data_IF_703066514789
#
_entry.id   IF_703066514789
#
_cell.length_a   1.000
_cell.length_b   1.000
_cell.length_c   1.000
_cell.angle_alpha   90.00
_cell.angle_beta   90.00
_cell.angle_gamma   90.00
#
_symmetry.space_group_name_H-M   'P 1'
#
loop_
_entity.id
_entity.type
_entity.pdbx_description
1 polymer ?
#
# COMPACT_ATOMS: atom_id res chain seq x y z
N UNK A 1 7.94 11.36 19.37
CA UNK A 1 8.69 10.51 18.04
C UNK A 1 7.29 10.74 16.99
N UNK A 2 7.74 11.15 16.17
CA UNK A 2 7.21 11.53 14.97
C UNK A 2 6.83 9.88 14.48
N UNK A 3 4.90 10.05 14.28
CA UNK A 3 4.09 8.86 14.17
C UNK A 3 3.32 9.86 12.99
N UNK A 4 3.85 8.37 11.84
CA UNK A 4 2.46 8.41 10.73
C UNK A 4 1.53 7.40 10.15
N UNK A 5 0.27 7.74 9.89
CA UNK A 5 -0.95 6.96 9.92
C UNK A 5 -1.14 6.33 8.47
N UNK A 6 -0.80 5.26 7.89
CA UNK A 6 -0.76 5.56 6.08
C UNK A 6 -1.94 4.49 5.85
N UNK A 7 -2.95 4.07 5.36
CA UNK A 7 -4.33 3.63 4.70
C UNK A 7 -3.35 3.23 3.20
N UNK A 8 -3.17 2.15 2.96
CA UNK A 8 -2.99 1.82 1.21
C UNK A 8 -3.50 1.04 0.98
N UNK A 9 -3.84 0.70 0.03
CA UNK A 9 -4.84 -0.18 -0.88
C UNK A 9 -3.58 -0.43 -2.28
N UNK A 10 -3.79 -1.81 -2.91
CA UNK A 10 -3.65 -1.79 -4.56
C UNK A 10 -4.85 -2.04 -5.29
N UNK A 11 -4.80 -2.28 -6.13
CA UNK A 11 -6.31 -2.74 -7.23
C UNK A 11 -5.43 -3.48 -8.68
N UNK A 12 -6.09 -4.18 -8.99
CA UNK A 12 -6.12 -4.71 -10.57
C UNK A 12 -7.17 -4.87 -10.93
N UNK A 13 -7.48 -4.07 -12.40
CA UNK A 13 -8.72 -4.51 -12.95
C UNK A 13 -8.47 -5.85 -14.31
N UNK A 14 -8.97 -6.85 -13.90
CA UNK A 14 -8.84 -8.19 -14.27
C UNK A 14 -7.22 -8.69 -13.37
N UNK A 15 -7.15 -9.92 -12.99
CA UNK A 15 -6.55 -10.66 -11.90
C UNK A 15 -5.83 -11.65 -12.80
N UNK A 16 -4.46 -11.41 -13.56
CA UNK A 16 -3.88 -10.31 -13.59
C UNK A 16 -4.68 -9.07 -14.51
N UNK A 17 -4.14 -7.66 -14.56
CA UNK A 17 -4.62 -6.74 -15.32
C UNK A 17 -3.78 -5.04 -15.03
N UNK A 18 -4.65 -4.28 -15.43
CA UNK A 18 -3.71 -3.05 -15.09
C UNK A 18 -4.36 -2.70 -13.96
N UNK A 19 -3.17 -2.50 -13.16
CA UNK A 19 -2.82 -2.36 -11.88
C UNK A 19 -2.82 -0.92 -11.45
N UNK A 20 -3.27 -0.24 -10.07
CA UNK A 20 -2.82 0.76 -9.22
C UNK A 20 -3.22 0.95 -7.97
N UNK A 21 -2.21 1.61 -7.48
CA UNK A 21 -1.86 2.06 -5.70
C UNK A 21 -2.70 3.23 -5.73
N UNK A 22 -3.44 3.40 -4.28
CA UNK A 22 -3.96 4.31 -3.36
C UNK A 22 -3.36 4.25 -2.23
N UNK A 23 -2.44 5.57 -1.70
CA UNK A 23 -2.25 5.55 -0.54
C UNK A 23 -3.31 7.56 0.28
N UNK A 24 -3.05 6.86 1.65
CA UNK A 24 -3.31 8.11 2.17
C UNK A 24 -2.39 8.45 3.43
N UNK A 25 -1.72 9.51 3.55
CA UNK A 25 -0.85 9.64 4.85
C UNK A 25 -1.41 10.57 5.88
N UNK A 26 -1.39 10.46 6.84
CA UNK A 26 -2.44 10.94 7.72
C UNK A 26 -0.83 11.34 9.62
N UNK A 27 -1.17 12.17 10.17
CA UNK A 27 -0.75 12.69 10.95
C UNK A 27 -1.48 11.86 12.49
N UNK A 28 -0.55 12.00 13.14
CA UNK A 28 -1.14 11.25 14.56
C UNK A 28 -2.36 11.41 15.36
N UNK A 29 -2.83 13.00 14.58
CA UNK A 29 -4.04 13.65 14.99
C UNK A 29 -4.94 13.71 14.19
N UNK A 30 -4.85 12.44 12.34
CA UNK A 30 -5.71 12.51 11.56
C UNK A 30 -5.91 13.35 10.71
N UNK A 31 -4.57 14.45 10.59
CA UNK A 31 -5.29 15.79 9.29
C UNK A 31 -4.36 14.57 8.16
N UNK A 32 -4.56 14.94 6.92
CA UNK A 32 -4.33 14.30 5.73
C UNK A 32 -2.73 15.51 5.36
N UNK A 33 -1.78 14.19 5.08
CA UNK A 33 -0.78 15.13 4.98
C UNK A 33 0.07 15.02 3.42
N UNK A 34 -0.56 13.56 2.87
CA UNK A 34 -0.60 13.28 1.27
C UNK A 34 -1.53 12.20 1.09
N UNK A 35 -1.42 12.61 0.14
CA UNK A 35 -2.54 11.49 -1.06
C UNK A 35 -1.81 10.91 -2.32
N UNK A 36 -1.42 9.70 -2.71
CA UNK A 36 -1.46 9.48 -3.79
C UNK A 36 -2.58 8.24 -4.49
N UNK A 37 -2.18 8.58 -5.61
CA UNK A 37 -2.74 7.75 -6.27
C UNK A 37 -2.23 7.43 -8.17
N UNK A 38 -1.83 6.02 -8.32
CA UNK A 38 -0.39 6.19 -9.04
C UNK A 38 -1.04 5.00 -9.94
N UNK A 39 -0.81 4.78 -11.12
CA UNK A 39 -1.20 3.44 -12.11
C UNK A 39 0.59 2.99 -11.77
N UNK A 40 1.02 1.84 -12.04
CA UNK A 40 1.41 0.92 -11.63
C UNK A 40 1.95 -0.45 -12.87
N UNK A 41 1.14 -0.04 -13.90
CA UNK A 41 1.20 -0.91 -15.07
C UNK A 41 0.79 -2.33 -14.91
N UNK A 42 0.92 -3.67 -15.24
CA UNK A 42 0.42 -4.26 -14.90
C UNK A 42 0.84 -6.22 -14.29
N UNK A 43 -0.37 -6.06 -13.39
CA UNK A 43 0.37 -7.11 -11.79
C UNK A 43 -1.13 -8.11 -11.90
N UNK A 44 -0.92 -8.71 -10.86
CA UNK A 44 -2.16 -8.89 -10.11
C UNK A 44 -2.61 -8.34 -9.03
N UNK A 45 -3.63 -8.39 -8.33
CA UNK A 45 -4.21 -7.92 -7.28
C UNK A 45 -3.28 -7.46 -5.89
N UNK A 46 -2.64 -9.09 -5.47
CA UNK A 46 -1.57 -8.94 -4.30
C UNK A 46 -0.19 -8.43 -4.98
N UNK A 47 0.57 -8.14 -5.75
CA UNK A 47 1.22 -7.87 -6.65
C UNK A 47 0.90 -5.94 -6.20
N UNK A 48 -0.54 -5.93 -6.65
CA UNK A 48 -0.76 -4.19 -6.00
C UNK A 48 -0.54 -3.88 -5.04
N UNK A 49 -1.08 -4.69 -4.44
CA UNK A 49 -1.44 -4.87 -2.86
C UNK A 49 -0.07 -4.18 -2.31
N UNK A 50 1.34 -4.99 -2.30
CA UNK A 50 2.60 -5.33 -1.64
C UNK A 50 3.38 -4.00 -2.22
N UNK A 51 3.12 -3.50 -4.19
CA UNK A 51 3.44 -2.40 -4.18
C UNK A 51 2.78 -1.07 -3.65
N UNK A 52 1.54 -1.05 -3.10
CA UNK A 52 1.35 0.23 -2.37
C UNK A 52 2.06 -0.22 -1.19
N UNK A 53 2.11 -0.82 -0.04
CA UNK A 53 2.88 -1.10 0.75
C UNK A 53 4.08 -0.45 0.51
N UNK A 54 5.23 -0.95 -0.45
CA UNK A 54 6.88 -0.71 -0.38
C UNK A 54 6.19 0.88 -0.78
N UNK A 55 5.17 1.46 -1.48
CA UNK A 55 5.17 3.21 -1.75
C UNK A 55 4.58 4.09 -0.64
N UNK A 56 3.82 3.48 0.33
CA UNK A 56 3.30 3.96 1.48
C UNK A 56 4.79 4.21 2.11
N UNK A 57 5.86 2.79 2.82
CA UNK A 57 6.91 2.71 3.43
C UNK A 57 7.95 4.15 3.02
N UNK A 58 8.41 4.42 1.23
CA UNK A 58 9.05 4.99 1.14
C UNK A 58 8.62 6.49 1.49
N UNK A 59 7.42 6.79 1.36
CA UNK A 59 6.77 8.25 1.77
C UNK A 59 7.45 8.34 3.37
N UNK A 60 6.56 7.36 4.03
CA UNK A 60 7.12 7.84 5.59
C UNK A 60 8.06 7.86 5.39
N UNK A 61 9.20 7.54 5.36
CA UNK A 61 10.78 7.67 5.11
C UNK A 61 11.28 9.00 4.56
N UNK A 62 10.67 9.23 3.87
CA UNK A 62 10.95 10.66 3.27
C UNK A 62 10.32 11.86 3.99
N UNK A 63 9.07 11.44 4.77
CA UNK A 63 8.61 12.48 5.78
C UNK A 63 9.18 12.57 6.58
N UNK A 64 10.50 11.52 7.40
CA UNK A 64 11.03 11.36 8.56
C UNK A 64 10.56 10.91 9.74
N UNK A 65 9.45 9.55 9.73
CA UNK A 65 8.56 8.90 10.51
C UNK A 65 9.58 8.39 11.58
N UNK A 66 9.26 8.12 12.59
CA UNK A 66 10.17 7.29 13.56
C UNK A 66 8.83 6.32 13.95
N UNK A 67 7.99 6.18 13.77
CA UNK A 67 7.13 4.91 13.99
C UNK A 67 5.89 5.64 12.36
N UNK A 68 5.42 4.26 12.50
CA UNK A 68 4.62 4.24 11.23
C UNK A 68 3.40 3.35 11.27
N UNK A 69 1.99 3.67 11.63
CA UNK A 69 1.03 2.57 11.57
C UNK A 69 0.51 2.68 10.10
N UNK A 70 0.54 1.19 9.87
CA UNK A 70 0.07 0.86 8.40
C UNK A 70 -1.27 0.13 8.58
N UNK A 71 -2.30 0.56 7.56
CA UNK A 71 -3.83 -0.06 7.43
C UNK A 71 -3.94 -0.82 6.03
N UNK A 72 -4.48 -1.80 6.15
CA UNK A 72 -5.00 -2.42 4.84
C UNK A 72 -5.86 -3.36 5.21
N UNK A 73 -6.84 -3.82 4.24
CA UNK A 73 -7.75 -4.37 4.14
C UNK A 73 -7.45 -5.92 3.06
N UNK A 74 -6.68 -5.92 3.12
CA UNK A 74 -6.15 -6.76 2.53
C UNK A 74 -5.16 -7.74 4.08
N UNK A 75 -6.34 -9.23 4.28
CA UNK A 75 -5.54 -10.23 5.55
C UNK A 75 -4.52 -10.94 4.79
N UNK A 76 -4.43 -11.14 3.95
CA UNK A 76 -3.35 -12.01 3.05
C UNK A 76 -1.97 -11.19 3.92
N UNK A 77 -1.89 -9.87 2.77
CA UNK A 77 -0.90 -8.79 3.25
C UNK A 77 -0.25 -8.52 4.37
N UNK A 78 -1.21 -7.99 5.16
CA UNK A 78 -0.87 -7.80 6.85
C UNK A 78 -0.92 -9.08 7.82
N UNK A 79 -0.93 -10.57 7.46
CA UNK A 79 -0.48 -11.64 8.24
C UNK A 79 0.37 -12.13 7.15
N UNK A 80 0.79 -11.74 6.25
CA UNK A 80 2.46 -12.40 5.59
C UNK A 80 3.36 -11.20 6.25
N UNK A 81 3.30 -9.71 6.45
CA UNK A 81 3.64 -9.10 6.82
C UNK A 81 4.22 -9.16 8.58
N UNK A 82 3.21 -9.64 9.08
CA UNK A 82 3.41 -9.85 10.23
C UNK A 82 4.07 -11.21 10.90
N UNK A 83 4.37 -12.22 9.36
CA UNK A 83 5.09 -13.00 9.55
C UNK A 83 4.30 -14.52 10.00
N UNK A 84 2.56 -14.74 10.41
CA UNK A 84 1.71 -15.48 10.22
C UNK A 84 1.91 -16.22 9.07
N UNK A 85 1.37 -15.62 7.94
CA UNK A 85 1.32 -16.70 6.77
C UNK A 85 3.08 -16.86 6.00
N UNK A 86 3.14 -17.58 5.62
CA UNK A 86 4.18 -18.00 4.75
C UNK A 86 4.07 -16.91 3.35
N UNK A 87 5.07 -16.89 2.62
CA UNK A 87 4.95 -16.42 1.52
C UNK A 87 5.69 -17.04 0.57
N UNK A 88 5.14 -17.78 -0.13
CA UNK A 88 5.00 -18.67 -1.36
C UNK A 88 5.87 -18.96 -2.88
N UNK A 89 4.66 -17.39 -3.25
CA UNK A 89 5.21 -16.86 -5.28
C UNK A 89 6.74 -16.33 -4.86
N UNK A 90 7.07 -16.68 -5.77
CA UNK A 90 8.51 -16.09 -6.01
C UNK A 90 8.58 -14.26 -5.96
N UNK A 91 7.24 -13.81 -7.42
CA UNK A 91 7.39 -12.28 -7.37
C UNK A 91 7.04 -11.61 -6.14
N UNK A 92 5.85 -12.11 -5.03
CA UNK A 92 5.48 -11.44 -3.73
C UNK A 92 6.37 -11.84 -2.99
N UNK A 93 7.74 -12.85 -3.08
CA UNK A 93 8.74 -12.92 -1.74
C UNK A 93 9.92 -12.03 -1.65
N UNK A 94 9.93 -11.28 -3.43
CA UNK A 94 10.69 -9.88 -3.65
C UNK A 94 10.29 -9.10 -3.25
N UNK A 95 8.61 -8.83 -3.55
CA UNK A 95 8.27 -7.48 -2.76
C UNK A 95 8.48 -7.79 -1.29
N UNK A 96 7.71 -8.76 -0.75
CA UNK A 96 7.54 -9.06 0.51
C UNK A 96 9.58 -8.61 1.26
N UNK A 97 10.31 -9.36 0.95
CA UNK A 97 11.78 -9.13 1.08
C UNK A 97 12.10 -6.97 0.81
N UNK A 98 11.48 -6.62 0.37
CA UNK A 98 11.84 -5.08 -0.05
C UNK A 98 10.99 -4.29 1.29
N UNK A 99 9.70 -4.47 1.45
CA UNK A 99 8.45 -4.25 2.74
C UNK A 99 9.60 -4.62 3.81
N UNK A 100 9.60 -6.25 4.26
CA UNK A 100 10.67 -6.21 5.27
C UNK A 100 12.09 -5.08 5.82
N UNK A 101 13.00 -4.99 4.46
CA UNK A 101 13.97 -4.43 4.35
C UNK A 101 13.70 -2.44 4.90
N UNK A 102 12.82 -2.25 3.87
CA UNK A 102 12.10 -0.81 4.76
C UNK A 102 11.72 -0.64 5.71
N UNK A 103 11.35 -1.38 6.26
CA UNK A 103 10.73 -1.60 7.73
C UNK A 103 11.60 -1.33 8.52
N UNK A 104 13.08 -1.83 8.47
CA UNK A 104 13.77 -1.63 9.24
C UNK A 104 14.47 0.36 9.59
N UNK A 105 14.05 0.57 8.57
CA UNK A 105 14.11 2.56 8.95
C UNK A 105 13.44 3.30 10.55
N UNK A 106 12.25 2.48 10.71
CA UNK A 106 11.35 3.04 11.93
C UNK A 106 11.80 1.86 13.37
N UNK A 107 11.57 3.37 13.96
CA UNK A 107 11.90 2.71 15.36
C UNK A 107 10.86 2.20 15.70
N UNK A 108 9.50 2.39 15.25
CA UNK A 108 8.40 1.07 15.99
C UNK A 108 7.61 1.40 14.70
N UNK A 109 7.31 -0.07 14.39
CA UNK A 109 5.70 -0.13 12.91
C UNK A 109 5.17 -1.08 13.06
N UNK A 110 3.76 -0.36 13.23
CA UNK A 110 3.07 -1.42 13.24
C UNK A 110 1.90 -2.12 11.84
N UNK A 111 1.41 -2.83 11.50
CA UNK A 111 0.77 -3.32 10.37
C UNK A 111 -0.95 -3.66 10.65
N UNK A 112 -2.01 -3.06 10.40
CA UNK A 112 -3.32 -3.70 10.87
C UNK A 112 -4.18 -3.97 10.14
N UNK A 113 -5.11 -5.02 10.13
CA UNK A 113 -6.02 -5.26 9.00
C UNK A 113 -6.82 -4.43 9.65
N UNK A 114 -7.71 -3.79 8.58
CA UNK A 114 -8.94 -3.14 8.59
C UNK A 114 -10.41 -3.45 7.61
N UNK A 115 -11.32 -3.31 7.86
CA UNK A 115 -12.66 -3.81 7.29
C UNK A 115 -12.49 -2.94 6.14
N UNK A 116 -12.98 -3.15 4.73
CA UNK A 116 -13.07 -2.31 3.47
C UNK A 116 -13.41 -1.28 3.24
N UNK A 117 -15.29 -0.69 4.20
CA UNK A 117 -15.43 0.25 4.55
C UNK A 117 -14.42 1.30 5.22
N UNK A 118 -13.37 0.98 5.65
CA UNK A 118 -12.60 1.81 6.52
C UNK A 118 -11.14 2.60 6.08
N UNK A 119 -11.03 1.53 4.54
CA UNK A 119 -9.90 1.49 3.59
C UNK A 119 -10.62 2.54 1.81
N UNK A 120 -11.88 2.81 2.36
CA UNK A 120 -12.58 3.14 0.91
C UNK A 120 -12.02 3.98 0.17
N UNK A 121 -11.27 5.23 0.69
CA UNK A 121 -10.45 6.48 -0.31
C UNK A 121 -9.44 5.96 -0.57
N UNK A 122 -8.34 4.28 0.00
CA UNK A 122 -7.18 4.42 -0.67
C UNK A 122 -7.73 3.40 -1.71
N UNK A 123 -8.88 2.56 -1.47
CA UNK A 123 -9.36 2.29 -2.97
C UNK A 123 -9.82 3.00 -3.80
N UNK A 124 -10.72 3.79 -3.60
CA UNK A 124 -10.77 4.72 -4.49
C UNK A 124 -9.82 5.81 -5.44
N UNK A 125 -8.39 5.91 -4.87
CA UNK A 125 -7.18 5.98 -5.37
C UNK A 125 -6.52 5.62 -6.54
N UNK A 126 -6.62 4.08 -5.77
CA UNK A 126 -6.04 3.20 -6.66
C UNK A 126 -6.98 2.72 -8.28
N UNK A 127 -8.50 2.40 -8.07
CA UNK A 127 -9.12 2.47 -9.06
C UNK A 127 -9.26 3.71 -9.99
N UNK A 128 -9.19 4.89 -9.36
CA UNK A 128 -8.99 6.20 -10.65
C UNK A 128 -7.51 6.36 -11.62
N UNK A 129 -6.58 5.52 -10.68
CA UNK A 129 -5.22 5.64 -11.23
C UNK A 129 -5.30 4.97 -12.65
N UNK A 130 -6.35 3.65 -12.01
CA UNK A 130 -6.54 2.70 -13.44
C UNK A 130 -7.02 3.29 -14.79
N UNK A 131 -8.30 3.96 -14.19
CA UNK A 131 -9.53 4.28 -14.95
C UNK A 131 -8.66 5.17 -15.49
N UNK A 132 -8.31 6.67 -14.93
CA UNK A 132 -7.54 7.25 -15.98
C UNK A 132 -6.35 7.01 -16.83
N UNK A 133 -5.69 6.19 -16.43
CA UNK A 133 -4.48 5.85 -17.47
C UNK A 133 -5.48 4.95 -18.42
N UNK A 134 -6.50 4.08 -18.24
CA UNK A 134 -7.22 3.68 -19.33
C UNK A 134 -8.00 4.42 -20.20
N UNK A 135 -8.32 5.85 -19.67
CA UNK A 135 -9.12 6.62 -20.35
C UNK A 135 -7.86 7.82 -21.57
N UNK A 136 -6.65 7.90 -21.04
CA UNK A 136 -5.64 8.34 -21.58
C UNK A 136 -5.26 7.56 -22.88
N UNK A 137 -5.22 5.95 -22.74
CA UNK A 137 -5.07 4.72 -24.01
C UNK A 137 -5.96 5.41 -25.55
N UNK A 138 -7.10 5.64 -24.77
CA UNK A 138 -8.31 5.92 -25.60
C UNK A 138 -8.42 6.86 -26.81
N UNK A 139 -7.51 7.89 -26.33
CA UNK A 139 -7.25 9.00 -26.92
C UNK A 139 -6.42 9.04 -28.57
#
# INVERSE_FOLDING_TARGET
MKTLKIFFDGSSHGNPGPSGIGIIVLDKFGRVLDKLSKFIGFGTNNEAEYRALIEALRRAIQLDAEKVELYSDSELVVKQVKGIYSVRDEKLKRLHLKCVELLKNFKESEIKYVPRELNAEADELANEAIVKHLKEMEK
#
